data_IF_471258612688
#
_entry.id   IF_471258612688
#
_cell.length_a   1.000
_cell.length_b   1.000
_cell.length_c   1.000
_cell.angle_alpha   90.00
_cell.angle_beta   90.00
_cell.angle_gamma   90.00
#
_symmetry.space_group_name_H-M   'P 1'
#
loop_
_entity.id
_entity.type
_entity.pdbx_description
1 polymer ?
#
# COMPACT_ATOMS: atom_id res chain seq x y z
N UNK A 1 -12.19 -11.72 10.66
CA UNK A 1 -11.70 -11.27 9.64
C UNK A 1 -10.19 -9.83 10.00
N UNK A 2 -9.61 -9.67 9.69
CA UNK A 2 -9.43 -8.40 9.92
C UNK A 2 -9.72 -7.12 8.60
N UNK A 3 -9.56 -5.70 9.42
CA UNK A 3 -9.73 -5.09 7.85
C UNK A 3 -8.83 -4.58 7.90
N UNK A 4 -8.74 -3.63 7.13
CA UNK A 4 -7.47 -2.59 6.57
C UNK A 4 -6.94 -1.53 7.58
N UNK A 5 -8.02 -1.62 8.24
CA UNK A 5 -7.28 -0.33 9.47
C UNK A 5 -6.14 -1.53 10.46
N UNK A 6 -6.90 -2.44 10.44
CA UNK A 6 -5.35 -3.33 11.20
C UNK A 6 -4.62 -3.98 11.17
N UNK A 7 -4.59 -3.73 9.46
CA UNK A 7 -3.19 -4.17 8.49
C UNK A 7 -2.72 -2.76 8.34
N UNK A 8 -3.18 -1.70 8.40
CA UNK A 8 -2.17 -0.36 7.93
C UNK A 8 -1.69 -0.24 9.18
N UNK A 9 -2.09 -0.32 10.65
CA UNK A 9 -1.28 -0.25 12.21
C UNK A 9 -0.78 -1.15 11.80
N UNK A 10 -0.76 -2.63 11.61
CA UNK A 10 0.77 -3.26 12.08
C UNK A 10 1.53 -3.69 10.77
N UNK A 11 1.52 -3.24 10.50
CA UNK A 11 2.15 -3.69 9.03
C UNK A 11 3.04 -2.10 8.66
N UNK A 12 4.14 -2.73 7.79
CA UNK A 12 4.96 -0.78 6.94
C UNK A 12 3.98 -0.59 5.84
N UNK A 13 3.97 0.46 5.48
CA UNK A 13 3.50 1.53 4.54
C UNK A 13 3.99 0.76 3.34
N UNK A 14 5.24 0.51 3.08
CA UNK A 14 5.42 -0.51 1.75
C UNK A 14 4.47 -1.14 1.47
N UNK A 15 4.72 -2.17 2.49
CA UNK A 15 3.85 -3.33 2.42
C UNK A 15 2.48 -3.74 2.40
N UNK A 16 1.76 -2.59 3.00
CA UNK A 16 0.26 -1.85 2.77
C UNK A 16 0.13 -1.39 0.97
N UNK A 17 1.08 -0.46 0.59
CA UNK A 17 0.51 -0.50 -0.53
C UNK A 17 1.04 -0.60 -1.43
N UNK A 18 2.00 -1.86 -1.17
CA UNK A 18 2.33 -3.23 -2.31
C UNK A 18 0.90 -4.11 -2.64
N UNK A 19 0.34 -3.94 -1.75
CA UNK A 19 -1.27 -4.99 -1.89
C UNK A 19 -1.96 -4.22 -2.12
N UNK A 20 -2.19 -2.79 -1.38
CA UNK A 20 -3.59 -2.13 -1.16
C UNK A 20 -3.46 -1.50 -2.45
N UNK A 21 -2.87 -0.54 -3.35
CA UNK A 21 -2.81 0.13 -4.55
C UNK A 21 -3.43 -0.02 -5.40
N UNK A 22 -3.18 -1.92 -5.57
CA UNK A 22 -3.63 -2.78 -6.74
C UNK A 22 -5.27 -2.95 -6.76
N UNK A 23 -5.64 -2.19 -5.49
CA UNK A 23 -7.43 -2.38 -5.39
C UNK A 23 -7.82 -1.02 -4.85
N UNK A 24 -7.14 -0.52 -4.61
CA UNK A 24 -7.89 1.28 -3.84
C UNK A 24 -6.80 1.84 -4.61
N UNK A 25 -7.74 3.41 -4.31
CA UNK A 25 -6.60 4.68 -5.81
C UNK A 25 -6.30 5.56 -4.77
N UNK A 26 -5.34 6.18 -4.62
CA UNK A 26 -4.54 7.05 -3.82
C UNK A 26 -5.30 7.66 -2.97
N UNK A 27 -6.22 8.29 -3.57
CA UNK A 27 -7.38 9.30 -2.28
C UNK A 27 -7.93 8.24 -1.18
N UNK A 28 -7.99 6.62 -1.52
CA UNK A 28 -8.73 6.15 -1.03
C UNK A 28 -7.68 5.68 0.50
N UNK A 29 -6.31 5.57 -0.30
CA UNK A 29 -5.29 5.20 0.83
C UNK A 29 -5.05 6.59 1.75
N UNK A 30 -4.61 7.65 0.93
CA UNK A 30 -4.42 8.90 1.82
C UNK A 30 -5.64 8.86 3.11
N UNK A 31 -7.22 8.73 2.70
CA UNK A 31 -8.06 8.55 3.38
C UNK A 31 -8.36 7.85 4.79
N UNK A 32 -7.71 6.70 4.50
CA UNK A 32 -7.49 5.82 5.81
C UNK A 32 -6.41 6.25 6.63
N UNK A 33 -5.24 6.89 5.60
CA UNK A 33 -3.95 7.07 6.70
C UNK A 33 -4.16 8.06 7.52
N UNK A 34 -4.90 9.25 6.93
CA UNK A 34 -5.44 10.45 7.50
C UNK A 34 -6.67 9.94 8.93
N UNK A 35 -6.85 9.19 9.03
CA UNK A 35 -7.16 8.55 10.18
C UNK A 35 -7.23 7.38 11.20
N UNK A 36 -5.61 7.37 10.74
CA UNK A 36 -5.42 5.75 11.24
C UNK A 36 -4.07 6.14 11.56
N UNK A 37 -3.20 7.19 11.11
CA UNK A 37 -1.57 7.39 11.17
C UNK A 37 -1.70 8.94 10.56
N UNK A 38 -2.09 10.11 11.11
CA UNK A 38 -1.87 11.05 10.39
C UNK A 38 -0.38 11.64 9.72
N UNK A 39 0.54 10.89 10.68
CA UNK A 39 2.22 11.57 10.63
C UNK A 39 2.84 11.01 9.35
N UNK A 40 2.08 9.76 8.59
CA UNK A 40 2.26 9.54 7.64
C UNK A 40 2.10 10.60 6.17
N UNK A 41 0.64 10.87 6.35
CA UNK A 41 0.43 12.12 5.20
C UNK A 41 1.36 13.49 5.36
N UNK A 42 1.23 13.86 6.75
CA UNK A 42 1.77 15.23 7.27
C UNK A 42 3.04 15.12 6.47
N UNK A 43 3.49 14.18 6.98
CA UNK A 43 5.12 13.99 6.48
C UNK A 43 5.67 14.10 4.89
N UNK A 44 4.57 13.27 4.22
CA UNK A 44 4.59 13.37 2.98
C UNK A 44 5.25 11.44 2.45
N UNK A 45 5.13 10.85 3.94
CA UNK A 45 5.23 9.56 3.44
C UNK A 45 4.69 8.90 2.75
N UNK A 46 3.48 9.10 2.29
CA UNK A 46 2.78 8.70 2.12
C UNK A 46 2.62 8.43 0.32
N UNK A 47 3.09 9.92 -0.05
CA UNK A 47 3.65 9.97 -1.80
C UNK A 47 4.51 9.71 -1.87
N UNK A 48 5.53 10.28 -0.99
CA UNK A 48 6.94 9.69 -0.78
C UNK A 48 7.17 7.99 -1.50
N UNK A 49 6.70 7.29 -0.87
CA UNK A 49 6.57 5.80 -0.64
C UNK A 49 6.07 5.13 -2.32
N UNK A 50 4.48 5.99 -2.36
CA UNK A 50 4.13 5.51 -3.55
C UNK A 50 4.88 5.83 -4.33
N UNK A 51 5.24 7.16 -5.01
CA UNK A 51 6.01 6.94 -5.76
C UNK A 51 7.24 6.03 -6.37
N UNK A 52 7.98 5.91 -5.06
CA UNK A 52 9.02 4.50 -4.52
C UNK A 52 8.71 3.18 -5.15
N UNK A 53 7.70 3.17 -4.87
CA UNK A 53 7.14 1.79 -5.54
C UNK A 53 6.96 1.70 -7.13
N UNK A 54 6.46 3.00 -7.84
CA UNK A 54 6.78 2.80 -9.12
C UNK A 54 8.36 3.26 -9.68
N UNK A 55 9.00 3.57 -9.19
CA UNK A 55 10.49 3.97 -9.60
C UNK A 55 11.19 2.14 -9.76
N UNK A 56 10.39 1.29 -8.17
CA UNK A 56 11.52 0.11 -8.27
C UNK A 56 11.43 -0.70 -9.25
N UNK A 57 9.93 -0.46 -10.05
CA UNK A 57 9.65 -1.02 -10.69
C UNK A 57 7.96 -2.10 -10.06
N UNK A 58 8.02 -2.62 -8.54
CA UNK A 58 7.14 -3.17 -7.97
C UNK A 58 5.76 -2.59 -8.30
N UNK A 59 5.07 -0.93 -8.57
CA UNK A 59 4.18 -0.92 -9.29
C UNK A 59 4.19 -0.79 -10.32
N UNK A 60 3.07 -0.58 -11.51
CA UNK A 60 3.49 -0.10 -12.86
C UNK A 60 2.08 0.57 -12.84
N UNK A 61 1.96 1.62 -13.92
CA UNK A 61 0.80 2.09 -14.10
C UNK A 61 0.18 1.91 -15.62
N UNK A 62 -0.52 1.64 -15.99
CA UNK A 62 -0.94 0.98 -17.43
C UNK A 62 -2.36 1.29 -17.57
N UNK A 63 -2.38 2.43 -18.74
CA UNK A 63 -4.15 3.22 -18.99
C UNK A 63 -4.52 4.19 -17.62
N UNK A 64 -4.03 4.28 -16.88
CA UNK A 64 -4.36 5.21 -15.37
C UNK A 64 -4.86 3.49 -14.44
N UNK A 65 -4.63 2.53 -14.90
CA UNK A 65 -4.72 1.14 -13.64
C UNK A 65 -3.42 1.02 -12.80
N UNK A 66 -3.30 0.93 -11.68
CA UNK A 66 -2.11 0.68 -10.86
C UNK A 66 -2.01 -0.67 -11.15
N UNK A 67 -1.33 -1.43 -11.42
CA UNK A 67 -0.75 -2.91 -11.68
C UNK A 67 0.31 -3.42 -11.08
N UNK A 68 0.96 -4.98 -11.06
CA UNK A 68 1.59 -5.48 -10.40
C UNK A 68 2.67 -5.08 -11.74
N UNK A 69 4.35 -4.49 -11.12
CA UNK A 69 5.03 -4.27 -12.04
C UNK A 69 6.15 -5.71 -11.90
N UNK A 70 7.15 -5.42 -12.90
CA UNK A 70 8.01 -6.53 -13.19
C UNK A 70 8.92 -7.26 -11.77
N UNK A 71 8.87 -6.32 -10.79
CA UNK A 71 9.39 -6.57 -9.38
C UNK A 71 8.62 -7.24 -8.48
N UNK A 72 7.58 -6.92 -8.77
CA UNK A 72 6.38 -6.87 -7.54
C UNK A 72 6.54 -8.47 -6.61
N UNK A 73 6.82 -8.09 -5.55
CA UNK A 73 6.76 -9.72 -4.85
C UNK A 73 5.85 -9.57 -3.58
N UNK A 74 4.53 -10.53 -3.39
CA UNK A 74 3.80 -10.20 -2.53
C UNK A 74 4.26 -10.53 -1.25
N UNK A 75 4.17 -9.42 -0.17
CA UNK A 75 4.29 -9.27 1.27
C UNK A 75 4.06 -10.20 2.24
N UNK A 76 4.86 -10.38 2.81
CA UNK A 76 5.11 -11.55 4.08
C UNK A 76 3.49 -11.86 4.48
N UNK A 77 3.19 -10.62 5.21
CA UNK A 77 1.76 -10.65 5.95
C UNK A 77 0.50 -11.49 4.89
N UNK A 78 0.95 -11.23 3.59
CA UNK A 78 -0.37 -11.91 2.80
C UNK A 78 0.12 -13.18 2.71
N UNK A 79 1.47 -14.23 2.26
CA UNK A 79 1.95 -15.33 2.30
C UNK A 79 1.61 -15.88 3.94
N UNK A 80 1.85 -15.39 4.84
CA UNK A 80 1.80 -16.42 6.02
C UNK A 80 0.34 -15.89 6.64
N UNK A 81 -0.49 -15.62 5.76
CA UNK A 81 -2.05 -15.64 6.16
C UNK A 81 -1.94 -14.94 7.31
N UNK A 82 -1.70 -13.89 7.75
CA UNK A 82 -1.90 -13.37 9.14
C UNK A 82 -2.82 -12.85 9.48
N UNK A 83 -3.79 -12.29 8.49
CA UNK A 83 -5.28 -11.59 8.94
C UNK A 83 -6.21 -12.58 7.83
N UNK A 84 -6.33 -13.44 7.43
CA UNK A 84 -6.89 -14.09 6.82
C UNK A 84 -7.14 -14.47 5.39
N UNK A 85 -6.36 -13.78 4.15
CA UNK A 85 -6.32 -13.40 2.84
C UNK A 85 -5.61 -14.49 2.41
#
# INVERSE_FOLDING_TARGET
MANMIEVIQNETLEDVLTIFALTSDYKQLDRLYTYTNFDVISSGELSAKYNELFHKGILEDKNGTVVKGPNWVVPKFVTDKKYGF
#
